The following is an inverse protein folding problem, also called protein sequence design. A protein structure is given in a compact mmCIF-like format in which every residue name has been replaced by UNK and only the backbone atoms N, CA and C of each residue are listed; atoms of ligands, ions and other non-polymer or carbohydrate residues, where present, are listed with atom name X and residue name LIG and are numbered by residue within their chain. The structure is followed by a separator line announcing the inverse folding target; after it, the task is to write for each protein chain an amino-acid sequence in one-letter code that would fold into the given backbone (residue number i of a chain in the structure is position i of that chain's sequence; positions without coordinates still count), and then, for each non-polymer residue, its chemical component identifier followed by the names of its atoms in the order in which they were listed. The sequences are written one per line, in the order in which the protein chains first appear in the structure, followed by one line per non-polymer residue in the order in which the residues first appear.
data_IF_446087923976
#
_entry.id   IF_446087923976
#
_cell.length_a   1.000
_cell.length_b   1.000
_cell.length_c   1.000
_cell.angle_alpha   90.00
_cell.angle_beta   90.00
_cell.angle_gamma   90.00
#
_symmetry.space_group_name_H-M   'P 1'
#
loop_
_entity.id
_entity.type
_entity.pdbx_description
1 polymer ?
#
# COMPACT_ATOMS: atom_id res chain seq x y z
N UNK A 1 -13.56 -37.96 28.18
CA UNK A 1 -14.96 -37.23 29.18
C UNK A 1 -15.46 -36.06 28.57
N UNK A 2 -16.10 -34.92 28.36
CA UNK A 2 -17.43 -35.30 26.82
C UNK A 2 -17.53 -34.12 26.14
N UNK A 3 -17.60 -34.03 25.08
CA UNK A 3 -17.83 -33.02 24.48
C UNK A 3 -18.95 -33.45 23.62
N UNK A 4 -20.10 -34.16 24.09
CA UNK A 4 -21.45 -34.51 22.77
C UNK A 4 -22.52 -33.46 23.81
N UNK A 5 -22.06 -32.80 24.63
CA UNK A 5 -23.46 -31.65 25.18
C UNK A 5 -23.11 -30.41 24.45
N UNK A 6 -22.02 -30.42 23.64
CA UNK A 6 -21.84 -28.67 23.33
C UNK A 6 -22.21 -27.80 22.13
N UNK A 7 -23.10 -26.80 22.37
CA UNK A 7 -24.10 -26.23 21.03
C UNK A 7 -22.83 -25.74 19.77
N UNK A 8 -23.32 -26.08 18.79
CA UNK A 8 -22.53 -25.50 18.08
C UNK A 8 -21.78 -24.28 17.88
N UNK A 9 -22.00 -23.26 18.55
CA UNK A 9 -21.83 -21.45 18.89
C UNK A 9 -21.42 -21.72 19.39
N UNK A 10 -20.67 -22.42 20.14
CA UNK A 10 -19.70 -22.65 21.40
C UNK A 10 -18.46 -23.16 20.57
N UNK A 11 -18.87 -23.90 19.83
CA UNK A 11 -17.69 -24.46 19.40
C UNK A 11 -16.70 -23.81 18.04
N UNK A 12 -17.59 -22.87 17.77
CA UNK A 12 -17.45 -21.49 16.68
C UNK A 12 -16.27 -21.02 17.18
N UNK A 13 -16.80 -20.40 18.74
CA UNK A 13 -16.22 -19.37 19.91
C UNK A 13 -14.84 -20.14 20.13
N UNK A 14 -14.68 -20.98 20.30
CA UNK A 14 -13.61 -21.94 21.37
C UNK A 14 -12.34 -21.99 19.77
N UNK A 15 -12.98 -21.97 18.93
CA UNK A 15 -12.02 -21.97 17.52
C UNK A 15 -11.41 -20.16 17.64
N UNK A 16 -12.71 -19.80 17.08
CA UNK A 16 -12.14 -18.06 16.67
C UNK A 16 -11.32 -17.42 17.78
N UNK A 17 -11.75 -17.91 19.48
CA UNK A 17 -10.62 -17.32 20.30
C UNK A 17 -9.37 -17.86 20.07
N UNK A 18 -9.21 -19.04 20.09
CA UNK A 18 -7.61 -19.41 19.87
C UNK A 18 -7.15 -19.11 18.80
N UNK A 19 -7.87 -18.41 17.40
CA UNK A 19 -6.75 -17.61 16.62
C UNK A 19 -6.26 -16.49 17.09
N UNK A 20 -7.32 -15.91 17.57
CA UNK A 20 -6.92 -14.44 18.01
C UNK A 20 -6.01 -14.67 19.09
N UNK A 21 -5.76 -15.72 19.98
CA UNK A 21 -4.66 -15.43 20.99
C UNK A 21 -3.31 -15.70 20.40
N UNK A 22 -3.56 -16.61 19.45
CA UNK A 22 -2.12 -16.92 18.79
C UNK A 22 -1.64 -15.62 17.83
N UNK A 23 -2.72 -15.20 17.27
CA UNK A 23 -1.94 -13.83 16.68
C UNK A 23 -1.46 -12.49 17.29
N UNK A 24 -2.65 -12.65 18.89
CA UNK A 24 -1.90 -11.61 20.05
C UNK A 24 -0.28 -11.90 20.67
N UNK A 25 -0.56 -13.39 20.69
CA UNK A 25 0.99 -13.95 20.93
C UNK A 25 1.65 -14.07 19.93
N UNK A 26 1.54 -14.16 18.50
CA UNK A 26 2.65 -13.34 17.71
C UNK A 26 3.06 -12.34 17.75
N UNK A 27 2.34 -11.55 17.58
CA UNK A 27 2.38 -9.62 17.67
C UNK A 27 2.92 -9.55 19.02
N UNK A 28 3.02 -10.16 20.26
CA UNK A 28 4.21 -9.71 21.25
C UNK A 28 5.27 -10.33 21.61
N UNK A 29 5.53 -11.43 20.74
CA UNK A 29 6.67 -12.28 20.17
C UNK A 29 7.39 -11.08 19.49
N UNK A 30 6.84 -10.60 18.16
CA UNK A 30 7.36 -9.92 17.03
C UNK A 30 7.97 -8.68 17.76
N UNK A 31 7.06 -7.97 18.69
CA UNK A 31 7.65 -7.09 19.05
C UNK A 31 9.02 -6.73 20.36
N UNK A 32 8.79 -8.01 21.02
CA UNK A 32 10.14 -8.06 21.96
C UNK A 32 11.27 -9.01 20.69
N UNK A 33 11.03 -9.45 20.17
CA UNK A 33 12.41 -9.78 19.55
C UNK A 33 12.35 -7.91 18.60
N UNK A 34 12.18 -7.08 18.21
CA UNK A 34 12.33 -6.24 17.62
C UNK A 34 12.74 -5.11 18.59
N UNK A 35 12.23 -4.73 20.08
CA UNK A 35 12.71 -4.11 20.96
C UNK A 35 13.84 -4.82 21.94
N UNK A 36 13.79 -5.90 21.94
CA UNK A 36 14.64 -6.56 23.16
C UNK A 36 15.69 -7.30 22.71
N UNK A 37 15.30 -8.34 21.62
CA UNK A 37 16.59 -8.84 21.13
C UNK A 37 17.47 -8.43 19.98
N UNK A 38 16.80 -7.57 18.85
CA UNK A 38 17.82 -6.93 18.46
C UNK A 38 18.32 -5.92 18.90
N UNK A 39 18.40 -4.68 19.51
CA UNK A 39 19.30 -3.83 19.96
C UNK A 39 20.25 -4.48 21.10
N UNK A 40 19.92 -5.83 21.29
CA UNK A 40 20.97 -6.74 22.23
C UNK A 40 22.16 -7.28 21.64
N UNK A 41 21.70 -7.85 20.37
CA UNK A 41 22.45 -8.56 19.29
C UNK A 41 23.48 -7.57 18.46
N UNK A 42 22.68 -6.50 18.32
CA UNK A 42 23.15 -5.62 16.97
C UNK A 42 23.99 -4.20 17.38
N UNK A 43 25.08 -4.17 17.19
CA UNK A 43 26.09 -2.50 16.92
C UNK A 43 25.12 -1.16 16.90
N UNK A 44 25.35 -0.30 17.30
CA UNK A 44 24.64 1.10 17.55
C UNK A 44 24.61 1.48 15.77
N UNK A 45 25.41 1.02 15.23
CA UNK A 45 25.60 1.60 13.92
C UNK A 45 24.47 0.74 12.78
N UNK A 46 24.29 -1.05 12.58
CA UNK A 46 23.82 -1.73 12.86
C UNK A 46 21.95 -1.20 12.76
N UNK A 47 22.19 -1.05 13.93
CA UNK A 47 20.70 -0.49 14.75
C UNK A 47 20.44 0.56 14.64
N UNK A 48 20.47 1.46 13.58
CA UNK A 48 20.43 2.62 13.23
C UNK A 48 19.95 2.22 11.73
N UNK A 49 20.61 1.87 11.01
CA UNK A 49 20.35 1.62 9.65
C UNK A 49 18.96 0.55 9.37
N UNK A 50 19.13 -0.70 10.23
CA UNK A 50 17.90 -0.76 10.44
C UNK A 50 16.68 -0.70 10.59
N UNK A 51 16.50 0.79 11.28
CA UNK A 51 15.51 1.66 11.53
C UNK A 51 15.18 2.09 10.27
N UNK A 52 16.12 2.66 9.48
CA UNK A 52 16.13 3.65 8.40
C UNK A 52 15.70 2.29 6.97
N UNK A 53 15.85 1.39 7.33
CA UNK A 53 15.55 0.59 6.63
C UNK A 53 13.91 -0.21 6.83
N UNK A 54 14.02 0.39 7.79
CA UNK A 54 12.20 -0.22 8.35
C UNK A 54 11.21 1.05 7.80
N UNK A 55 11.58 1.82 8.23
CA UNK A 55 11.14 3.09 7.66
C UNK A 55 10.53 3.09 6.72
N UNK A 56 11.72 2.66 5.79
CA UNK A 56 11.69 2.89 4.12
C UNK A 56 10.62 1.86 3.19
N UNK A 57 10.56 0.93 4.50
CA UNK A 57 9.93 -0.83 3.86
C UNK A 57 8.44 -0.11 4.06
N UNK A 58 7.98 0.30 5.08
CA UNK A 58 6.41 1.16 5.35
C UNK A 58 5.73 1.55 4.18
N UNK A 59 7.15 3.09 4.05
CA UNK A 59 6.82 3.28 2.46
C UNK A 59 6.08 2.83 1.56
N UNK A 60 7.66 1.54 1.16
CA UNK A 60 7.21 0.83 0.03
C UNK A 60 6.09 -0.07 -0.12
N UNK A 61 5.77 -0.38 1.34
CA UNK A 61 4.70 -1.36 1.32
C UNK A 61 3.15 -0.35 1.15
N UNK A 62 3.22 0.72 1.64
CA UNK A 62 1.97 1.48 1.52
C UNK A 62 2.26 1.51 -0.21
N UNK A 63 3.01 2.29 -0.89
CA UNK A 63 3.28 2.46 -2.40
C UNK A 63 2.30 1.17 -2.89
N UNK A 64 2.94 -0.24 -2.45
CA UNK A 64 2.50 -1.56 -3.20
C UNK A 64 0.94 -1.67 -2.44
N UNK A 65 0.95 -1.53 -1.88
CA UNK A 65 -0.86 -1.51 -1.32
C UNK A 65 -1.75 -0.82 -2.41
N UNK A 66 -1.58 0.84 -2.87
CA UNK A 66 -2.27 1.88 -3.44
C UNK A 66 -2.29 0.88 -4.69
N UNK A 67 -1.22 0.88 -5.49
CA UNK A 67 -0.91 -0.02 -6.25
C UNK A 67 -1.50 -1.68 -7.03
N UNK A 68 -1.35 -2.19 -6.25
CA UNK A 68 -1.69 -3.86 -6.04
C UNK A 68 -3.42 -4.15 -5.72
N UNK A 69 -3.86 -3.20 -4.71
CA UNK A 69 -5.10 -3.33 -4.22
C UNK A 69 -5.91 -1.89 -4.15
N UNK A 70 -5.70 -0.95 -4.68
CA UNK A 70 -6.69 0.15 -5.27
C UNK A 70 -6.73 0.03 -6.46
N UNK A 71 -5.15 0.24 -6.99
CA UNK A 71 -5.04 -0.15 -8.92
C UNK A 71 -4.95 1.88 -9.50
N UNK A 72 -5.12 2.29 -8.49
CA UNK A 72 -4.43 3.77 -8.18
C UNK A 72 -3.30 4.10 -8.53
N UNK A 73 -2.48 4.64 -9.55
CA UNK A 73 -1.59 5.05 -10.14
C UNK A 73 -1.13 6.20 -8.95
N UNK A 74 0.59 5.73 -8.13
CA UNK A 74 0.66 6.70 -7.40
C UNK A 74 0.73 7.66 -7.94
N UNK A 75 0.87 8.89 -7.03
CA UNK A 75 0.87 9.96 -7.49
C UNK A 75 1.59 10.75 -8.32
N UNK A 76 2.54 10.36 -8.11
CA UNK A 76 4.31 10.51 -9.01
C UNK A 76 4.14 9.78 -10.51
N UNK A 77 3.17 8.72 -10.82
CA UNK A 77 3.09 8.20 -11.79
C UNK A 77 2.15 8.90 -12.73
N UNK A 78 1.42 9.03 -11.58
CA UNK A 78 -0.07 9.87 -12.24
C UNK A 78 -0.05 11.23 -13.54
N UNK A 79 1.12 12.05 -12.72
CA UNK A 79 1.85 13.41 -13.09
C UNK A 79 2.48 13.34 -14.76
N UNK A 80 3.32 12.04 -15.07
CA UNK A 80 3.59 11.83 -16.29
C UNK A 80 2.38 11.17 -17.24
N UNK A 81 1.85 10.54 -16.38
CA UNK A 81 0.29 10.24 -17.45
C UNK A 81 -0.33 11.00 -18.06
N UNK A 82 -0.63 12.09 -16.99
CA UNK A 82 -1.26 13.19 -17.00
C UNK A 82 -1.10 13.96 -18.14
N UNK A 83 0.59 14.11 -17.90
CA UNK A 83 0.99 15.11 -18.59
C UNK A 83 1.58 14.46 -20.11
N UNK A 84 1.87 13.05 -20.46
CA UNK A 84 1.82 12.46 -21.77
C UNK A 84 0.35 12.27 -22.70
N UNK A 85 -0.58 11.80 -21.74
CA UNK A 85 -2.42 12.51 -22.45
C UNK A 85 -2.32 13.24 -22.75
N UNK A 86 -2.17 14.38 -21.75
CA UNK A 86 -2.41 15.95 -22.99
C UNK A 86 -1.30 16.35 -23.98
N UNK A 87 -0.18 16.14 -23.93
CA UNK A 87 0.63 16.06 -25.06
C UNK A 87 -0.06 14.93 -26.36
N UNK A 88 -0.78 13.87 -26.01
CA UNK A 88 -0.90 12.99 -27.45
C UNK A 88 -2.53 13.28 -27.68
N UNK A 89 -3.98 14.27 -26.27
CA UNK A 89 -4.82 14.44 -26.79
C UNK A 89 -4.33 16.02 -27.46
N UNK A 90 -3.19 16.92 -27.37
CA UNK A 90 -2.44 17.78 -28.31
C UNK A 90 -2.36 17.40 -29.39
N UNK A 91 -1.64 16.67 -29.56
CA UNK A 91 -1.05 16.00 -30.87
C UNK A 91 -2.11 15.47 -32.05
N UNK A 92 -3.17 15.08 -31.30
CA UNK A 92 -4.60 14.60 -32.19
C UNK A 92 -5.33 15.72 -32.63
N UNK A 93 -5.48 16.69 -31.94
CA UNK A 93 -5.97 18.19 -31.72
C UNK A 93 -5.22 19.17 -32.99
N UNK A 94 -3.84 18.65 -33.29
CA UNK A 94 -2.71 19.22 -34.44
C UNK A 94 -3.56 18.30 -35.90
N UNK A 95 -3.74 17.38 -35.74
CA UNK A 95 -4.28 16.76 -37.21
C UNK A 95 -5.15 16.65 -37.78
N UNK A 96 -6.04 17.86 -37.10
CA UNK A 96 -7.39 18.72 -37.85
C UNK A 96 -6.80 18.94 -39.51
N UNK A 97 -8.49 19.15 -39.58
CA UNK A 97 -7.53 19.55 -41.40
C UNK A 97 -7.60 20.92 -41.57
N UNK A 98 -6.50 21.47 -42.23
CA UNK A 98 -6.24 22.77 -42.54
C UNK A 98 -7.19 23.69 -42.58
N UNK A 99 -6.92 24.82 -41.79
CA UNK A 99 -7.84 25.99 -41.07
C UNK A 99 -8.56 25.66 -40.14
N UNK A 100 -8.98 24.39 -39.44
CA UNK A 100 -9.16 24.64 -37.98
C UNK A 100 -8.24 24.31 -36.91
N UNK A 101 -8.44 25.62 -36.10
CA UNK A 101 -7.59 25.36 -34.72
C UNK A 101 -8.62 24.50 -33.70
N UNK A 102 -7.54 24.17 -33.27
CA UNK A 102 -8.21 22.86 -31.82
C UNK A 102 -9.19 23.70 -30.95
N UNK A 103 -10.20 23.37 -30.75
CA UNK A 103 -10.99 23.55 -29.74
C UNK A 103 -10.74 24.12 -28.60
N UNK A 104 -9.73 23.44 -27.91
CA UNK A 104 -9.49 23.83 -26.68
C UNK A 104 -9.01 25.33 -26.61
N UNK A 105 -8.24 25.88 -27.99
CA UNK A 105 -8.13 27.67 -28.08
C UNK A 105 -9.27 27.77 -28.24
N UNK A 106 -10.12 27.66 -28.93
CA UNK A 106 -11.24 28.57 -29.23
C UNK A 106 -12.23 28.87 -27.76
N UNK A 107 -11.61 27.85 -26.44
CA UNK A 107 -12.51 27.97 -25.20
C UNK A 107 -12.11 29.19 -24.60
N UNK A 108 -10.63 29.46 -25.10
CA UNK A 108 -9.44 30.88 -24.02
C UNK A 108 -9.93 31.81 -24.96
N UNK A 109 -10.76 31.96 -25.89
CA UNK A 109 -11.19 33.49 -26.48
C UNK A 109 -10.26 34.05 -27.78
N UNK A 110 -9.38 32.92 -27.85
CA UNK A 110 -8.35 33.61 -29.52
C UNK A 110 -8.70 33.09 -30.43
#
# INVERSE_FOLDING_TARGET
MTVEGLSPVQQKKAIATRRLLIEGIAIIVFGIILMGVIPSLLPAFQLKLLGRFLSLAIVALGVDLIWGYTGLLSLGQGIFFALGGYGLAMHLSLQLPEGQIPSLFRLYGV
#
